data_IF_027648836333
#
_entry.id   IF_027648836333
#
_cell.length_a   1.000
_cell.length_b   1.000
_cell.length_c   1.000
_cell.angle_alpha   90.00
_cell.angle_beta   90.00
_cell.angle_gamma   90.00
#
_symmetry.space_group_name_H-M   'P 1'
#
loop_
_entity.id
_entity.type
_entity.pdbx_description
1 polymer ?
#
# COMPACT_ATOMS: atom_id res chain seq x y z
N UNK A 1 -9.88 -21.90 4.55
CA UNK A 1 -10.06 -20.34 4.90
C UNK A 1 -9.04 -19.56 3.91
N UNK A 2 -9.36 -18.45 3.01
CA UNK A 2 -8.69 -17.61 2.28
C UNK A 2 -7.90 -16.34 2.95
N UNK A 3 -7.17 -16.23 2.13
CA UNK A 3 -6.25 -14.75 2.85
C UNK A 3 -7.17 -13.77 3.68
N UNK A 4 -8.45 -13.39 2.52
CA UNK A 4 -9.39 -12.49 3.58
C UNK A 4 -9.98 -13.41 5.11
N UNK A 5 -10.36 -14.49 4.93
CA UNK A 5 -10.37 -14.89 6.35
C UNK A 5 -9.50 -15.19 7.58
N UNK A 6 -8.33 -15.03 7.06
CA UNK A 6 -7.49 -14.40 8.15
C UNK A 6 -7.71 -13.16 8.58
N UNK A 7 -7.88 -12.41 7.94
CA UNK A 7 -7.52 -10.96 8.14
C UNK A 7 -9.34 -10.50 8.69
N UNK A 8 -10.00 -11.45 8.68
CA UNK A 8 -11.48 -10.91 9.34
C UNK A 8 -11.56 -11.24 10.79
N UNK A 9 -10.68 -12.14 11.81
CA UNK A 9 -11.06 -12.70 12.99
C UNK A 9 -10.78 -11.60 14.01
N UNK A 10 -10.21 -10.40 13.45
CA UNK A 10 -9.95 -9.09 14.27
C UNK A 10 -11.14 -8.15 14.56
N UNK A 11 -11.97 -8.07 13.37
CA UNK A 11 -12.91 -6.69 12.85
C UNK A 11 -14.31 -7.01 13.70
N UNK A 12 -13.87 -7.28 14.77
CA UNK A 12 -15.49 -7.50 15.61
C UNK A 12 -15.76 -6.60 16.99
N UNK A 13 -15.20 -5.06 16.72
CA UNK A 13 -15.61 -3.99 17.45
C UNK A 13 -15.32 -2.01 16.62
N UNK A 14 -15.91 -1.92 16.18
CA UNK A 14 -15.95 -0.74 15.45
C UNK A 14 -17.76 -0.05 14.98
N UNK A 15 -18.15 0.77 15.43
CA UNK A 15 -19.27 1.18 15.35
C UNK A 15 -18.87 2.58 14.65
N UNK A 16 -19.83 2.81 13.44
CA UNK A 16 -20.26 3.91 12.51
C UNK A 16 -20.00 5.44 13.38
N UNK A 17 -18.83 6.13 13.45
CA UNK A 17 -19.83 7.63 13.77
C UNK A 17 -19.95 8.50 12.55
N UNK A 18 -21.33 8.58 12.52
CA UNK A 18 -21.73 9.08 11.59
C UNK A 18 -21.32 11.28 11.94
N UNK A 19 -20.56 11.87 11.42
CA UNK A 19 -20.48 13.20 10.92
C UNK A 19 -21.49 14.16 10.15
N UNK A 20 -22.38 14.34 11.85
CA UNK A 20 -23.28 15.19 11.81
C UNK A 20 -23.00 16.59 11.65
N UNK A 21 -22.69 17.41 11.03
CA UNK A 21 -22.12 19.17 10.93
C UNK A 21 -22.65 19.78 9.97
N UNK A 22 -23.97 19.85 9.81
CA UNK A 22 -24.24 21.18 8.67
C UNK A 22 -24.23 22.17 9.29
N UNK A 23 -22.48 22.52 9.89
CA UNK A 23 -23.07 24.20 9.38
C UNK A 23 -23.63 24.73 7.77
N UNK A 24 -24.34 25.50 7.43
CA UNK A 24 -24.45 26.02 6.22
C UNK A 24 -23.54 27.26 6.30
N UNK A 25 -22.72 26.63 5.30
CA UNK A 25 -21.29 27.85 4.93
C UNK A 25 -21.87 29.08 4.13
N UNK A 26 -21.60 30.40 4.44
CA UNK A 26 -21.93 31.10 3.57
C UNK A 26 -21.28 31.25 2.18
N UNK A 27 -22.06 31.88 1.09
CA UNK A 27 -20.98 31.51 -0.16
C UNK A 27 -19.72 31.72 -0.41
N UNK A 28 -18.95 30.92 -0.95
CA UNK A 28 -17.71 31.04 -0.84
C UNK A 28 -16.65 31.90 -1.72
N UNK A 29 -16.56 33.08 -1.62
CA UNK A 29 -14.85 33.62 -1.99
C UNK A 29 -13.49 32.54 -1.31
N UNK A 30 -14.07 31.64 -0.65
CA UNK A 30 -12.65 31.10 0.19
C UNK A 30 -12.15 30.54 -0.70
N UNK A 31 -10.56 30.36 -0.72
CA UNK A 31 -9.37 29.62 -1.31
C UNK A 31 -8.94 28.78 -0.73
N UNK A 32 -9.24 27.65 -1.07
CA UNK A 32 -8.92 26.09 -0.14
C UNK A 32 -8.08 25.39 -0.99
N UNK A 33 -6.41 25.46 -0.27
CA UNK A 33 -5.58 25.09 -0.99
C UNK A 33 -5.49 23.43 -0.75
N UNK A 34 -5.02 22.22 -1.62
CA UNK A 34 -4.81 21.31 -1.43
C UNK A 34 -3.21 20.77 -1.72
N UNK A 35 -2.73 20.25 -0.57
CA UNK A 35 -1.10 19.91 -0.86
C UNK A 35 -1.04 18.50 -1.46
N UNK A 36 -0.75 18.14 -2.67
CA UNK A 36 -0.61 16.62 -3.19
C UNK A 36 -2.14 16.40 -4.03
N UNK A 37 -1.82 16.15 -4.83
CA UNK A 37 -2.62 15.45 -6.32
C UNK A 37 -2.69 14.21 -5.70
N UNK A 38 -2.52 13.15 -5.13
CA UNK A 38 -3.00 11.71 -4.63
C UNK A 38 -4.76 11.78 -4.81
N UNK A 39 -4.73 10.38 -4.32
CA UNK A 39 -6.67 10.34 -4.96
C UNK A 39 -7.57 11.24 -3.19
N UNK A 40 -6.73 11.11 -2.37
CA UNK A 40 -7.51 12.13 -1.38
C UNK A 40 -7.79 13.28 -1.47
N UNK A 41 -6.15 14.23 -2.32
CA UNK A 41 -6.25 15.10 -1.96
C UNK A 41 -7.39 15.40 -3.62
N UNK A 42 -7.37 14.97 -4.53
CA UNK A 42 -8.08 14.97 -5.85
C UNK A 42 -9.40 14.94 -5.38
N UNK A 43 -10.01 13.19 -4.54
CA UNK A 43 -11.48 14.02 -4.15
C UNK A 43 -11.88 15.08 -2.89
N UNK A 44 -11.14 15.80 -2.13
CA UNK A 44 -11.15 16.79 -0.81
C UNK A 44 -11.22 17.83 -2.15
N UNK A 45 -10.28 18.44 -3.32
CA UNK A 45 -10.42 19.20 -4.37
C UNK A 45 -11.95 19.32 -4.94
N UNK A 46 -12.08 17.88 -5.70
CA UNK A 46 -13.26 17.83 -6.37
C UNK A 46 -14.78 17.99 -5.17
N UNK A 47 -14.59 17.56 -4.13
CA UNK A 47 -15.94 17.74 -3.27
C UNK A 47 -16.00 19.44 -2.50
N UNK A 48 -14.71 19.79 -2.36
CA UNK A 48 -14.70 21.69 -1.97
C UNK A 48 -15.30 22.42 -2.95
N UNK A 49 -14.63 21.82 -4.29
CA UNK A 49 -15.13 23.05 -5.40
C UNK A 49 -16.45 22.84 -5.88
N UNK A 50 -16.95 21.48 -6.00
CA UNK A 50 -18.77 20.98 -5.84
C UNK A 50 -19.35 21.82 -4.69
N UNK A 51 -18.68 22.41 -3.26
CA UNK A 51 -19.44 23.36 -2.47
C UNK A 51 -19.18 24.63 -2.89
N UNK A 52 -18.69 25.03 -4.27
CA UNK A 52 -18.63 26.63 -4.22
C UNK A 52 -16.78 27.36 -3.73
N UNK A 53 -16.57 26.61 -3.30
CA UNK A 53 -14.96 27.26 -2.82
C UNK A 53 -14.05 27.16 -4.36
N UNK A 54 -13.34 27.82 -4.02
CA UNK A 54 -12.16 28.08 -5.16
C UNK A 54 -10.75 26.90 -4.66
N UNK A 55 -11.00 26.35 -5.41
CA UNK A 55 -9.70 25.18 -5.03
C UNK A 55 -8.39 25.44 -5.44
N UNK A 56 -7.05 25.55 -5.42
CA UNK A 56 -6.00 25.37 -5.90
C UNK A 56 -5.08 23.95 -5.39
N UNK A 57 -4.70 23.20 -6.35
CA UNK A 57 -3.70 21.81 -5.83
C UNK A 57 -2.62 21.96 -6.03
N UNK A 58 -1.67 21.58 -5.23
CA UNK A 58 -0.13 21.70 -5.76
C UNK A 58 0.36 20.54 -5.56
N UNK A 59 1.03 19.66 -6.65
CA UNK A 59 1.34 18.70 -6.54
C UNK A 59 2.98 18.90 -6.19
N UNK A 60 3.58 18.00 -6.31
CA UNK A 60 5.76 18.01 -6.00
C UNK A 60 5.49 17.55 -7.22
N UNK A 61 4.91 16.15 -7.92
CA UNK A 61 5.60 15.60 -9.21
C UNK A 61 5.04 16.22 -10.71
N UNK A 62 5.23 15.82 -11.57
CA UNK A 62 5.14 16.31 -13.00
C UNK A 62 4.25 15.46 -13.47
N UNK A 63 3.22 14.97 -12.72
CA UNK A 63 2.17 13.79 -12.97
C UNK A 63 1.12 14.04 -11.36
N UNK A 64 -0.07 13.62 -11.46
CA UNK A 64 -1.37 13.45 -10.37
C UNK A 64 -1.31 11.80 -10.27
N UNK A 65 -2.20 11.36 -9.10
CA UNK A 65 -1.77 9.76 -8.80
C UNK A 65 -1.16 10.04 -7.48
N UNK A 66 0.15 10.28 -7.59
CA UNK A 66 0.96 9.92 -6.02
C UNK A 66 1.20 9.00 -5.88
N UNK A 67 1.10 8.45 -4.91
CA UNK A 67 1.31 6.65 -5.09
C UNK A 67 0.09 5.55 -6.05
N UNK A 68 -0.50 6.01 -6.86
CA UNK A 68 -1.50 5.70 -7.32
C UNK A 68 -0.81 5.76 -8.79
N UNK A 69 0.26 5.50 -9.61
CA UNK A 69 0.72 5.44 -10.92
C UNK A 69 1.40 4.41 -11.70
N UNK A 70 0.64 4.39 -12.65
CA UNK A 70 0.41 3.58 -14.06
C UNK A 70 0.97 4.34 -15.31
N UNK A 71 2.23 3.52 -15.21
CA UNK A 71 3.31 3.28 -16.24
C UNK A 71 2.67 2.72 -17.48
N UNK A 72 2.97 3.63 -18.33
CA UNK A 72 2.86 3.70 -20.16
C UNK A 72 4.10 3.39 -21.17
N UNK A 73 5.23 3.38 -20.05
CA UNK A 73 6.58 2.50 -20.88
C UNK A 73 6.11 1.34 -22.21
N UNK A 74 5.61 0.15 -21.81
CA UNK A 74 4.99 -0.39 -22.49
C UNK A 74 3.45 -0.25 -23.04
N UNK A 75 3.57 0.52 -24.55
CA UNK A 75 2.10 1.18 -24.64
C UNK A 75 0.98 -0.10 -24.88
N UNK A 76 1.26 -1.15 -25.01
CA UNK A 76 0.56 -2.48 -24.89
C UNK A 76 0.55 -3.32 -23.91
N UNK A 77 0.51 -2.65 -23.12
CA UNK A 77 0.50 -2.86 -21.44
C UNK A 77 0.63 -1.91 -20.28
N UNK A 78 -0.24 -1.25 -19.95
CA UNK A 78 -0.37 -0.39 -18.56
C UNK A 78 0.26 -1.26 -17.98
N UNK A 79 0.98 -1.06 -16.87
CA UNK A 79 0.84 -1.26 -15.45
C UNK A 79 1.42 -0.65 -14.41
N UNK A 80 0.65 -0.79 -12.94
CA UNK A 80 0.26 -0.10 -12.18
C UNK A 80 1.92 -0.20 -11.11
N UNK A 81 2.45 0.24 -11.41
CA UNK A 81 4.14 0.53 -10.49
C UNK A 81 3.46 0.83 -9.00
N UNK A 82 2.33 1.36 -8.71
CA UNK A 82 2.12 1.93 -7.20
C UNK A 82 0.77 0.82 -6.90
N UNK A 83 -0.46 1.06 -6.26
CA UNK A 83 -1.25 0.58 -5.72
C UNK A 83 -2.16 -0.09 -7.71
N UNK A 84 -2.68 -1.08 -7.12
CA UNK A 84 -3.19 -2.12 -7.96
C UNK A 84 -4.27 -2.44 -8.30
N UNK A 85 -4.71 -2.80 -6.80
CA UNK A 85 -5.79 -3.47 -6.55
C UNK A 85 -7.11 -2.62 -5.73
N UNK A 86 -8.23 -2.88 -6.07
CA UNK A 86 -9.55 -1.78 -5.51
C UNK A 86 -10.27 -3.16 -4.28
N UNK A 87 -9.73 -3.29 -3.28
CA UNK A 87 -9.92 -4.20 -2.03
C UNK A 87 -11.39 -4.37 -1.97
N UNK A 88 -12.02 -5.55 -2.00
CA UNK A 88 -13.16 -5.23 -1.91
C UNK A 88 -14.28 -4.52 -3.21
N UNK A 89 -15.14 -5.10 -3.82
CA UNK A 89 -16.28 -4.01 -4.63
C UNK A 89 -17.62 -3.76 -3.77
N UNK A 90 -17.74 -4.45 -2.74
CA UNK A 90 -19.40 -3.91 -1.87
C UNK A 90 -18.79 -2.67 -0.88
N UNK A 91 -19.81 -1.87 -1.65
CA UNK A 91 -19.64 -0.61 -0.40
C UNK A 91 -18.42 0.08 -1.26
N UNK A 92 -17.67 -0.13 -1.49
CA UNK A 92 -16.32 0.52 -2.04
C UNK A 92 -16.44 1.67 -2.86
N UNK A 93 -15.91 3.07 -2.59
CA UNK A 93 -16.24 3.68 -3.36
C UNK A 93 -15.58 3.97 -5.03
N UNK A 94 -14.27 3.50 -4.65
CA UNK A 94 -13.37 3.28 -5.79
C UNK A 94 -14.08 2.27 -7.02
N UNK A 95 -14.64 1.17 -6.71
CA UNK A 95 -15.21 0.20 -7.55
C UNK A 95 -16.82 0.68 -8.11
N UNK A 96 -17.56 1.91 -7.03
CA UNK A 96 -18.25 2.56 -7.43
C UNK A 96 -18.06 3.53 -8.51
N UNK A 97 -16.93 4.13 -8.50
CA UNK A 97 -16.44 5.23 -9.51
C UNK A 97 -16.10 4.19 -10.67
N UNK A 98 -15.20 3.26 -10.67
CA UNK A 98 -15.12 2.71 -11.49
C UNK A 98 -16.25 1.79 -12.22
N UNK A 99 -17.39 1.65 -11.71
CA UNK A 99 -18.63 1.00 -12.50
C UNK A 99 -19.75 2.17 -13.17
N UNK A 100 -19.29 3.56 -12.38
CA UNK A 100 -20.01 4.50 -13.16
C UNK A 100 -19.51 5.14 -13.87
N UNK A 101 -18.22 4.87 -14.12
CA UNK A 101 -17.24 5.68 -15.60
C UNK A 101 -17.29 4.42 -16.97
N UNK A 102 -17.58 3.27 -16.04
CA UNK A 102 -17.69 1.93 -17.42
C UNK A 102 -16.05 1.74 -17.11
N UNK A 103 -14.82 1.93 -16.16
CA UNK A 103 -13.64 1.37 -16.06
C UNK A 103 -13.38 -0.48 -15.88
N UNK A 104 -13.30 -0.74 -16.85
CA UNK A 104 -13.06 -1.98 -16.72
C UNK A 104 -12.18 -3.05 -15.60
N UNK A 105 -12.71 -3.54 -14.64
CA UNK A 105 -12.14 -4.48 -13.98
C UNK A 105 -11.70 -6.27 -13.73
N UNK A 106 -10.88 -6.46 -13.46
CA UNK A 106 -10.66 -8.24 -13.38
C UNK A 106 -10.73 -8.70 -12.03
N UNK A 107 -11.40 -9.59 -11.57
CA UNK A 107 -11.03 -10.16 -10.40
C UNK A 107 -9.69 -10.77 -10.23
N UNK A 108 -9.26 -10.73 -8.84
CA UNK A 108 -7.90 -11.42 -8.93
C UNK A 108 -8.64 -12.81 -7.74
N UNK A 109 -7.82 -13.96 -8.83
CA UNK A 109 -8.35 -15.18 -8.19
C UNK A 109 -7.30 -15.53 -7.22
N UNK A 110 -6.68 -15.60 -5.92
CA UNK A 110 -6.50 -16.06 -4.96
C UNK A 110 -6.47 -17.65 -4.19
N UNK A 111 -6.90 -18.39 -4.63
CA UNK A 111 -6.96 -19.54 -4.63
C UNK A 111 -6.28 -19.94 -5.50
N UNK A 112 -6.24 -19.77 -7.09
CA UNK A 112 -5.27 -20.12 -8.30
C UNK A 112 -3.75 -19.87 -7.53
N UNK A 113 -3.33 -20.29 -6.81
CA UNK A 113 -2.02 -19.93 -6.89
C UNK A 113 -1.13 -21.35 -6.55
N UNK A 114 0.29 -21.15 -7.33
CA UNK A 114 0.79 -22.27 -8.06
C UNK A 114 2.21 -22.22 -6.76
N UNK A 115 2.73 -22.63 -5.97
CA UNK A 115 4.10 -22.53 -5.37
C UNK A 115 4.96 -23.54 -5.49
N UNK A 116 5.93 -23.08 -5.66
CA UNK A 116 7.20 -23.41 -5.94
C UNK A 116 8.15 -23.93 -4.66
N UNK A 117 8.86 -25.32 -4.84
CA UNK A 117 9.90 -25.46 -3.90
C UNK A 117 11.23 -24.73 -4.49
N UNK A 118 12.60 -24.89 -2.93
CA UNK A 118 13.87 -24.26 -3.69
C UNK A 118 14.24 -25.34 -4.94
N UNK A 119 14.08 -26.42 -5.02
CA UNK A 119 14.28 -27.70 -5.61
C UNK A 119 13.14 -27.80 -7.54
N UNK A 120 12.42 -26.73 -7.09
CA UNK A 120 11.98 -26.10 -8.70
C UNK A 120 10.52 -27.23 -8.11
N UNK A 121 10.14 -28.21 -7.85
CA UNK A 121 9.01 -28.75 -7.76
C UNK A 121 7.86 -28.07 -7.00
N UNK A 122 6.65 -28.35 -7.81
CA UNK A 122 5.27 -27.42 -7.28
C UNK A 122 4.69 -28.52 -6.25
N UNK A 123 4.13 -27.79 -4.74
CA UNK A 123 3.69 -28.21 -3.36
C UNK A 123 2.93 -29.36 -3.99
N UNK A 124 2.84 -30.56 -3.45
CA UNK A 124 1.45 -31.67 -3.83
C UNK A 124 0.73 -31.23 -3.11
N UNK A 125 -0.67 -32.30 -3.35
CA UNK A 125 -1.88 -31.77 -2.46
C UNK A 125 -1.52 -32.06 -1.19
N UNK A 126 -1.05 -32.78 -0.94
CA UNK A 126 -1.03 -32.84 0.75
C UNK A 126 -0.45 -31.66 1.77
N UNK A 127 0.86 -30.68 0.39
CA UNK A 127 1.68 -29.89 1.31
C UNK A 127 0.41 -28.37 1.39
N UNK A 128 -0.32 -28.55 0.50
CA UNK A 128 -1.23 -27.22 0.02
C UNK A 128 -1.95 -27.67 0.87
N UNK A 129 -2.97 -28.61 1.76
CA UNK A 129 -3.44 -28.72 2.87
C UNK A 129 -3.11 -28.75 3.98
N UNK A 130 -1.27 -28.38 4.04
CA UNK A 130 -0.63 -28.49 5.02
C UNK A 130 -0.53 -26.95 5.16
N UNK A 131 -0.25 -26.60 4.22
CA UNK A 131 -0.47 -24.69 4.35
C UNK A 131 -1.66 -23.87 5.07
N UNK A 132 -3.23 -24.59 4.73
CA UNK A 132 -4.05 -24.29 4.85
C UNK A 132 -4.32 -24.42 6.38
N UNK A 133 -3.61 -25.33 6.91
CA UNK A 133 -3.67 -25.83 8.29
C UNK A 133 -2.61 -25.04 9.21
N UNK A 134 -1.70 -24.33 8.53
CA UNK A 134 -0.61 -23.86 9.10
C UNK A 134 -1.35 -22.28 9.36
N UNK A 135 -1.87 -21.90 8.38
CA UNK A 135 -2.09 -20.29 8.58
C UNK A 135 -3.41 -20.32 9.45
N UNK A 136 -3.99 -21.35 9.92
CA UNK A 136 -5.11 -21.76 10.63
C UNK A 136 -4.34 -21.61 12.22
N UNK A 137 -3.64 -22.84 11.91
CA UNK A 137 -2.95 -22.58 13.47
C UNK A 137 -2.07 -21.14 13.70
N UNK A 138 -1.32 -20.41 12.87
CA UNK A 138 -0.81 -19.00 12.97
C UNK A 138 -2.04 -17.86 13.42
N UNK A 139 -2.88 -18.34 12.98
CA UNK A 139 -4.41 -17.53 13.23
C UNK A 139 -4.79 -17.21 14.72
N UNK A 140 -5.11 -18.66 15.11
CA UNK A 140 -5.29 -19.06 16.49
C UNK A 140 -4.30 -18.66 17.24
N UNK A 141 -2.95 -18.96 17.03
CA UNK A 141 -1.91 -18.19 17.96
C UNK A 141 -1.82 -17.35 18.30
N UNK A 142 -2.20 -15.68 17.07
CA UNK A 142 -2.30 -14.22 17.53
C UNK A 142 -3.33 -14.58 18.09
N UNK A 143 -4.38 -15.34 17.93
CA UNK A 143 -5.67 -14.62 18.81
C UNK A 143 -5.38 -14.94 20.33
N UNK A 144 -5.00 -15.94 20.55
CA UNK A 144 -4.96 -16.84 21.52
C UNK A 144 -3.70 -15.81 22.19
N UNK A 145 -2.84 -15.46 21.72
CA UNK A 145 -1.43 -14.57 22.45
C UNK A 145 -2.25 -12.78 22.85
N UNK A 146 -3.34 -12.35 22.10
CA UNK A 146 -3.92 -11.13 21.91
C UNK A 146 -4.57 -11.39 23.20
N UNK A 147 -5.44 -12.68 23.36
CA UNK A 147 -6.39 -12.48 24.81
C UNK A 147 -6.11 -12.81 25.92
N UNK A 148 -4.37 -12.82 26.43
CA UNK A 148 -3.71 -13.46 27.34
C UNK A 148 -2.86 -12.45 27.54
N UNK A 149 -2.18 -11.36 26.93
CA UNK A 149 -1.49 -10.41 27.29
C UNK A 149 -2.19 -8.98 27.39
N UNK A 150 -1.47 -8.28 28.30
CA UNK A 150 -2.41 -6.58 28.65
C UNK A 150 -0.94 -6.07 28.30
N UNK A 151 0.11 -6.25 27.58
CA UNK A 151 1.03 -5.47 27.00
C UNK A 151 1.43 -5.53 25.10
N UNK A 152 1.09 -4.97 24.41
CA UNK A 152 0.94 -4.64 23.44
C UNK A 152 2.97 -4.94 22.96
N UNK A 153 3.29 -5.53 21.83
CA UNK A 153 4.69 -6.26 21.60
C UNK A 153 4.83 -6.15 20.40
N UNK A 154 5.90 -6.82 19.58
CA UNK A 154 6.17 -7.10 18.10
C UNK A 154 5.65 -8.42 17.69
N UNK A 155 4.64 -8.67 16.53
CA UNK A 155 4.08 -9.78 16.24
C UNK A 155 5.55 -10.93 16.21
N UNK A 156 6.32 -10.43 15.87
CA UNK A 156 7.73 -11.72 15.60
C UNK A 156 7.63 -11.99 17.09
N UNK A 157 7.34 -11.17 18.31
CA UNK A 157 7.42 -11.99 19.56
C UNK A 157 7.06 -12.96 19.70
N UNK A 158 5.44 -12.96 19.45
CA UNK A 158 4.55 -14.50 20.03
C UNK A 158 5.21 -15.40 18.26
N UNK A 159 5.51 -15.32 17.16
CA UNK A 159 5.57 -15.80 16.22
C UNK A 159 7.34 -16.78 16.52
N UNK A 160 8.28 -15.87 17.11
CA UNK A 160 9.33 -16.23 17.26
C UNK A 160 8.59 -17.85 18.70
N UNK A 161 8.20 -17.38 19.75
CA UNK A 161 7.63 -18.56 20.56
C UNK A 161 7.38 -19.21 20.25
N UNK A 162 6.36 -19.54 18.98
CA UNK A 162 5.52 -20.62 18.04
C UNK A 162 6.55 -21.15 17.71
N UNK A 163 7.20 -20.77 17.08
CA UNK A 163 8.35 -21.32 15.95
C UNK A 163 9.44 -22.46 16.81
N UNK A 164 9.26 -21.73 18.35
CA UNK A 164 10.49 -22.37 19.16
C UNK A 164 10.32 -23.63 19.98
N UNK A 165 8.96 -23.92 19.69
CA UNK A 165 8.04 -24.72 20.35
C UNK A 165 8.45 -26.28 19.60
N UNK A 166 9.09 -27.22 20.97
CA UNK A 166 9.33 -28.40 20.54
C UNK A 166 8.10 -29.27 19.41
N UNK A 167 8.87 -29.50 18.54
CA UNK A 167 7.43 -30.30 17.47
C UNK A 167 7.49 -29.60 15.68
N UNK A 168 8.25 -28.79 15.82
CA UNK A 168 7.71 -28.11 14.53
C UNK A 168 9.05 -28.03 13.59
N UNK A 169 9.40 -28.66 12.57
CA UNK A 169 10.37 -28.87 11.43
C UNK A 169 11.17 -27.93 10.90
N UNK A 170 12.00 -28.11 10.92
CA UNK A 170 12.57 -26.92 9.91
C UNK A 170 11.58 -26.64 8.60
N UNK A 171 11.35 -27.49 7.96
CA UNK A 171 10.50 -27.45 6.67
C UNK A 171 9.30 -26.90 7.08
N UNK A 172 9.08 -27.37 7.99
CA UNK A 172 7.19 -26.81 8.55
C UNK A 172 7.89 -25.22 9.05
N UNK A 173 8.62 -24.69 9.61
CA UNK A 173 9.42 -23.28 9.69
C UNK A 173 9.25 -22.57 8.23
N UNK A 174 10.10 -22.98 7.50
CA UNK A 174 9.67 -22.69 6.22
C UNK A 174 8.53 -22.32 5.60
N UNK A 175 7.67 -22.81 5.62
CA UNK A 175 6.13 -23.18 5.03
C UNK A 175 5.70 -21.64 6.43
N UNK A 176 5.71 -21.96 7.45
CA UNK A 176 5.31 -20.46 8.27
C UNK A 176 5.68 -19.55 7.99
N UNK A 177 6.90 -19.26 8.01
CA UNK A 177 7.87 -18.08 7.51
C UNK A 177 7.33 -17.26 5.86
N UNK A 178 7.23 -18.23 5.37
CA UNK A 178 6.82 -18.09 3.69
C UNK A 178 4.86 -17.58 3.95
N UNK A 179 4.33 -18.08 4.72
CA UNK A 179 3.02 -17.42 4.67
C UNK A 179 2.93 -16.00 5.18
N UNK A 180 3.90 -15.51 6.59
CA UNK A 180 4.01 -14.49 7.40
C UNK A 180 4.48 -13.75 6.44
N UNK A 181 5.22 -13.88 5.34
CA UNK A 181 6.08 -12.80 4.58
C UNK A 181 4.46 -12.45 2.81
N UNK A 182 4.09 -13.38 3.00
CA UNK A 182 3.36 -13.36 1.76
C UNK A 182 1.84 -12.45 2.17
N UNK A 183 1.57 -13.26 3.39
CA UNK A 183 -0.43 -12.59 3.76
C UNK A 183 0.24 -11.59 4.69
N UNK A 184 1.24 -11.43 5.31
CA UNK A 184 1.16 -10.48 6.74
C UNK A 184 2.65 -9.38 5.94
N UNK A 185 3.75 -9.62 5.73
CA UNK A 185 4.74 -8.66 5.60
C UNK A 185 4.66 -7.67 3.82
N UNK A 186 3.50 -8.44 2.97
CA UNK A 186 3.27 -7.98 1.79
C UNK A 186 2.12 -7.30 2.09
N UNK A 187 1.33 -7.52 2.93
CA UNK A 187 0.32 -6.92 3.33
C UNK A 187 0.54 -5.24 3.71
N UNK A 188 1.01 -5.45 5.24
CA UNK A 188 1.36 -4.48 5.90
C UNK A 188 2.81 -3.94 5.18
N UNK A 189 3.76 -4.18 4.65
CA UNK A 189 5.16 -3.80 3.65
C UNK A 189 5.78 -3.27 4.80
N UNK A 190 5.75 -4.11 5.69
CA UNK A 190 6.90 -3.94 7.47
C UNK A 190 6.96 -5.47 7.47
N UNK A 191 8.02 -5.91 8.25
CA UNK A 191 8.52 -7.13 8.90
C UNK A 191 7.69 -6.74 9.97
N UNK A 192 7.42 -8.36 10.45
CA UNK A 192 6.22 -8.98 11.70
C UNK A 192 7.01 -8.34 12.93
N UNK A 193 8.30 -7.99 13.09
CA UNK A 193 9.34 -6.99 14.21
C UNK A 193 8.42 -5.80 14.38
N UNK A 194 8.57 -5.40 13.43
CA UNK A 194 7.85 -3.48 13.76
C UNK A 194 5.93 -3.42 13.64
N UNK A 195 5.50 -4.46 12.93
CA UNK A 195 4.38 -5.07 13.63
C UNK A 195 3.42 -4.95 15.02
N UNK A 196 2.61 -4.13 15.75
CA UNK A 196 1.93 -4.22 16.79
C UNK A 196 1.12 -5.72 16.60
N UNK A 197 1.29 -6.50 17.47
CA UNK A 197 0.52 -8.05 17.90
C UNK A 197 -1.13 -7.10 18.35
N UNK A 198 -1.57 -6.50 18.63
CA UNK A 198 -2.65 -5.70 18.83
C UNK A 198 -3.49 -5.20 18.12
N UNK A 199 -2.96 -4.47 17.22
CA UNK A 199 -3.33 -3.27 16.23
C UNK A 199 -3.26 -3.86 14.65
N UNK A 200 -1.75 -4.38 14.46
CA UNK A 200 -1.58 -4.70 12.96
C UNK A 200 -2.35 -5.06 11.79
N UNK A 201 -3.67 -5.67 12.31
CA UNK A 201 -4.70 -5.34 11.37
C UNK A 201 -5.98 -4.72 11.56
N UNK A 202 -5.87 -3.90 12.40
CA UNK A 202 -7.39 -2.79 12.83
C UNK A 202 -7.30 -1.80 11.71
N UNK A 203 -8.52 -2.12 10.61
CA UNK A 203 -8.61 -1.59 9.94
C UNK A 203 -10.64 -1.95 9.60
N UNK A 204 -11.33 -1.39 8.76
CA UNK A 204 -12.78 -1.50 7.98
C UNK A 204 -11.81 -2.08 6.91
N UNK A 205 -12.69 -3.40 6.72
CA UNK A 205 -12.87 -4.15 4.66
C UNK A 205 -14.10 -3.84 4.44
N UNK A 206 -13.99 -4.00 2.76
CA UNK A 206 -14.92 -3.68 1.95
C UNK A 206 -15.37 -5.31 1.76
N UNK A 207 -16.37 -5.54 1.54
CA UNK A 207 -17.13 -7.06 1.18
C UNK A 207 -16.60 -7.20 -0.41
N UNK A 208 -16.87 -8.62 -1.04
CA UNK A 208 -16.88 -8.96 -2.25
C UNK A 208 -15.23 -8.91 -2.59
N UNK A 209 -15.17 -9.32 -3.89
CA UNK A 209 -13.83 -9.83 -4.48
C UNK A 209 -12.81 -8.10 -4.83
N UNK A 210 -11.43 -8.75 -4.49
CA UNK A 210 -10.71 -7.84 -5.05
C UNK A 210 -10.30 -7.80 -6.45
N UNK A 211 -10.16 -6.88 -7.02
CA UNK A 211 -9.87 -6.68 -8.58
C UNK A 211 -9.02 -5.38 -8.53
N UNK A 212 -8.30 -5.92 -10.09
CA UNK A 212 -7.11 -4.93 -10.68
C UNK A 212 -8.00 -4.25 -11.88
N UNK A 213 -7.17 -3.04 -12.29
CA UNK A 213 -7.49 -2.48 -13.47
C UNK A 213 -6.64 -2.78 -14.92
N UNK A 214 -6.66 -3.38 -15.45
CA UNK A 214 -6.23 -3.83 -16.74
C UNK A 214 -5.96 -2.82 -17.74
N UNK A 215 -6.70 -1.67 -17.77
CA UNK A 215 -6.31 -0.31 -18.15
C UNK A 215 -5.68 0.59 -17.59
N UNK A 216 -4.99 0.36 -16.16
CA UNK A 216 -4.25 0.76 -15.36
C UNK A 216 -5.55 1.62 -14.43
N UNK A 217 -5.08 1.63 -13.10
CA UNK A 217 -5.31 2.60 -11.36
C UNK A 217 -5.75 4.12 -11.93
N UNK A 218 -5.23 4.60 -12.81
CA UNK A 218 -4.96 6.11 -12.98
C UNK A 218 -6.13 6.55 -13.54
N UNK A 219 -6.85 5.19 -14.40
CA UNK A 219 -8.21 5.72 -15.13
C UNK A 219 -9.62 6.71 -13.71
N UNK A 220 -8.81 6.29 -12.41
CA UNK A 220 -9.83 6.92 -11.58
C UNK A 220 -9.31 7.97 -11.32
N UNK A 221 -7.62 8.44 -11.20
CA UNK A 221 -7.16 9.63 -10.49
C UNK A 221 -7.36 10.57 -12.10
N UNK A 222 -7.31 10.02 -12.99
CA UNK A 222 -7.94 10.96 -14.28
C UNK A 222 -9.80 11.99 -14.33
N UNK A 223 -10.25 10.60 -13.68
CA UNK A 223 -11.64 11.60 -13.15
C UNK A 223 -11.79 11.93 -12.34
N UNK A 224 -11.24 11.94 -11.07
CA UNK A 224 -10.89 13.14 -10.05
C UNK A 224 -10.11 14.11 -10.22
N UNK A 225 -9.87 14.07 -11.10
CA UNK A 225 -8.47 15.46 -11.39
C UNK A 225 -9.12 16.08 -12.49
N UNK A 226 -10.22 15.94 -13.18
CA UNK A 226 -11.44 16.91 -14.37
C UNK A 226 -11.69 17.72 -13.70
N UNK A 227 -11.41 18.47 -13.94
CA UNK A 227 -11.86 20.13 -13.97
C UNK A 227 -11.15 21.12 -12.87
N UNK A 228 -10.27 20.73 -11.95
CA UNK A 228 -9.58 20.88 -11.21
C UNK A 228 -8.35 21.34 -11.29
N UNK A 229 -8.32 22.77 -10.60
CA UNK A 229 -6.93 23.91 -11.03
C UNK A 229 -5.55 22.92 -10.15
N UNK A 230 -4.97 22.19 -10.56
CA UNK A 230 -3.94 21.68 -10.23
C UNK A 230 -2.25 22.20 -10.83
N UNK A 231 -1.82 22.04 -9.87
CA UNK A 231 0.00 23.15 -10.34
C UNK A 231 0.86 21.87 -9.98
N UNK A 232 1.43 21.42 -10.91
CA UNK A 232 2.42 20.28 -11.23
C UNK A 232 3.91 21.21 -10.89
N UNK A 233 4.92 20.32 -10.37
CA UNK A 233 6.13 20.19 -10.25
C UNK A 233 6.34 21.48 -8.74
N UNK A 234 4.82 21.72 -8.25
CA UNK A 234 5.33 22.47 -6.91
C UNK A 234 5.18 21.51 -5.69
N UNK A 235 7.04 22.00 -5.36
CA UNK A 235 7.25 21.27 -4.08
C UNK A 235 7.31 22.40 -2.85
N UNK A 236 6.02 21.51 -2.09
CA UNK A 236 5.43 22.53 -0.90
C UNK A 236 7.23 22.02 0.26
N UNK A 237 7.57 23.24 0.31
CA UNK A 237 8.47 23.48 1.54
C UNK A 237 8.31 23.78 3.40
N UNK A 238 7.78 24.75 2.80
CA UNK A 238 6.66 25.39 3.77
C UNK A 238 5.41 25.65 4.13
N UNK A 239 4.20 25.67 5.30
CA UNK A 239 3.35 26.23 5.44
C UNK A 239 2.87 26.20 6.66
N UNK A 240 3.00 27.93 6.56
CA UNK A 240 2.71 28.98 7.51
C UNK A 240 0.65 29.32 7.59
N UNK A 241 0.30 29.00 9.08
CA UNK A 241 -0.95 29.05 9.13
C UNK A 241 -1.53 30.36 10.41
N UNK A 242 -2.39 30.89 10.37
CA UNK A 242 -2.51 31.64 11.78
C UNK A 242 -4.02 32.06 11.38
N UNK A 243 -4.50 33.10 12.19
CA UNK A 243 -6.16 33.28 12.04
C UNK A 243 -6.39 33.80 10.97
N UNK A 244 -5.30 34.70 10.68
CA UNK A 244 -5.95 35.30 8.69
C UNK A 244 -6.06 34.57 8.08
N UNK A 245 -5.62 33.43 7.89
CA UNK A 245 -5.42 32.69 6.55
C UNK A 245 -4.08 31.48 6.92
N UNK A 246 -4.12 30.90 5.74
CA UNK A 246 -2.34 30.16 5.54
C UNK A 246 -1.43 30.60 4.39
N UNK A 247 -0.58 30.45 4.40
CA UNK A 247 0.73 30.03 3.24
C UNK A 247 1.27 29.76 3.02
N UNK A 248 1.59 28.96 1.71
CA UNK A 248 2.21 27.74 2.04
C UNK A 248 3.36 27.96 0.52
N UNK A 249 4.86 28.01 1.26
CA UNK A 249 5.32 28.24 0.02
C UNK A 249 6.25 26.88 -0.37
N UNK A 250 6.20 27.00 -2.12
CA UNK A 250 6.52 25.79 -2.65
C UNK A 250 8.02 26.65 -3.48
N UNK A 251 8.54 25.59 -4.00
CA UNK A 251 10.12 26.10 -5.16
C UNK A 251 9.81 26.63 -6.16
N UNK A 252 8.42 27.09 -6.71
CA UNK A 252 7.96 27.88 -7.15
C UNK A 252 7.70 29.22 -7.00
N UNK A 253 7.07 29.46 -5.51
CA UNK A 253 6.15 30.59 -5.44
C UNK A 253 5.41 30.22 -4.17
N UNK A 254 4.41 31.12 -3.54
CA UNK A 254 3.69 31.66 -2.78
C UNK A 254 2.51 31.50 -2.60
N UNK A 255 1.83 30.69 -2.30
CA UNK A 255 0.12 30.33 -2.74
C UNK A 255 -0.47 30.51 -1.28
N UNK A 256 -1.67 31.29 -1.29
CA UNK A 256 -2.62 32.28 0.04
C UNK A 256 -3.72 31.50 -0.31
N UNK A 257 -4.28 31.25 1.19
CA UNK A 257 -5.48 30.84 1.07
C UNK A 257 -6.56 30.92 2.05
N UNK A 258 -7.77 31.02 2.52
CA UNK A 258 -8.21 30.74 4.24
C UNK A 258 -7.86 29.59 5.12
N UNK A 259 -7.74 28.39 4.26
CA UNK A 259 -7.79 26.94 5.03
C UNK A 259 -6.45 25.72 3.55
N UNK A 260 -5.93 25.29 4.18
CA UNK A 260 -5.49 24.19 3.34
C UNK A 260 -6.10 22.92 3.92
N UNK A 261 -5.59 21.81 2.98
CA UNK A 261 -6.07 20.50 3.46
C UNK A 261 -4.36 19.63 2.55
N UNK A 262 -3.75 19.13 3.77
CA UNK A 262 -2.89 18.44 3.91
C UNK A 262 -2.79 17.38 3.56
N UNK A 263 -2.39 16.51 2.45
CA UNK A 263 -2.59 14.84 2.01
C UNK A 263 -1.16 13.87 1.33
N UNK A 264 -0.15 14.77 2.19
CA UNK A 264 1.43 14.65 2.25
C UNK A 264 1.35 13.00 2.68
N UNK A 265 2.15 11.97 1.93
CA UNK A 265 2.48 11.12 2.79
C UNK A 265 3.20 10.97 3.82
N UNK A 266 2.97 9.71 4.65
CA UNK A 266 3.38 9.92 6.05
C UNK A 266 4.91 9.83 5.94
N UNK A 267 5.71 9.31 5.03
CA UNK A 267 7.20 9.33 4.98
C UNK A 267 7.74 10.90 4.83
N UNK A 268 6.86 11.21 3.90
CA UNK A 268 7.01 12.68 4.09
C UNK A 268 7.08 13.73 5.03
N UNK A 269 6.04 13.53 6.14
CA UNK A 269 5.58 13.72 6.63
C UNK A 269 6.61 13.87 8.05
N UNK A 270 6.94 12.39 8.02
CA UNK A 270 8.54 11.95 8.89
C UNK A 270 9.83 12.44 8.62
N UNK A 271 10.11 12.45 7.01
CA UNK A 271 11.26 13.07 6.45
C UNK A 271 11.83 14.86 7.40
N UNK A 272 10.73 15.43 7.55
CA UNK A 272 10.52 17.18 7.79
C UNK A 272 11.19 17.74 6.81
N UNK A 273 10.63 17.50 5.89
CA UNK A 273 11.23 18.38 4.37
C UNK A 273 10.58 19.43 4.13
N UNK A 274 8.91 19.25 4.86
CA UNK A 274 8.14 20.25 5.28
C UNK A 274 8.10 21.16 6.35
N UNK A 275 8.08 22.51 6.22
CA UNK A 275 8.31 22.68 8.00
C UNK A 275 6.96 23.70 7.80
N UNK A 276 6.51 23.03 9.26
CA UNK A 276 5.60 23.70 9.56
C UNK A 276 5.21 25.03 10.40
N UNK A 277 4.93 26.00 10.55
CA UNK A 277 5.29 27.35 11.50
C UNK A 277 3.49 27.96 11.47
N UNK A 278 3.34 28.02 12.99
CA UNK A 278 3.82 27.30 13.76
C UNK A 278 3.88 26.02 13.97
N UNK A 279 5.06 25.10 14.59
CA UNK A 279 4.73 23.69 14.66
C UNK A 279 3.40 23.11 15.05
N UNK A 280 3.82 21.76 14.37
CA UNK A 280 2.44 20.95 14.31
C UNK A 280 2.07 20.72 16.18
N UNK A 281 0.75 20.62 16.69
CA UNK A 281 0.69 20.33 17.87
C UNK A 281 1.35 19.02 18.24
N UNK A 282 2.15 18.76 19.10
CA UNK A 282 2.84 17.66 19.96
C UNK A 282 2.29 16.14 19.98
N UNK A 283 0.50 16.24 19.92
CA UNK A 283 0.15 14.63 19.76
C UNK A 283 0.21 14.57 18.20
N UNK A 284 0.28 15.74 17.79
CA UNK A 284 0.12 15.24 15.86
C UNK A 284 1.57 14.93 15.42
N UNK A 285 2.48 15.71 15.95
CA UNK A 285 3.90 15.50 16.02
C UNK A 285 4.76 14.21 16.37
N UNK A 286 3.81 13.81 17.54
CA UNK A 286 3.85 11.97 18.33
C UNK A 286 3.39 10.86 17.14
N UNK A 287 1.87 11.06 16.83
CA UNK A 287 1.63 9.91 15.88
C UNK A 287 2.23 10.22 14.32
N UNK A 288 2.87 11.23 14.16
CA UNK A 288 3.77 10.88 12.67
C UNK A 288 5.16 10.28 13.54
N UNK A 289 5.56 10.44 14.25
CA UNK A 289 6.84 9.86 14.73
C UNK A 289 6.50 8.22 15.12
N UNK A 290 5.32 7.98 15.70
CA UNK A 290 4.82 6.46 16.22
C UNK A 290 4.51 5.60 15.03
N UNK A 291 3.69 5.93 14.27
CA UNK A 291 3.63 5.32 13.41
C UNK A 291 4.10 4.95 12.05
N UNK A 292 4.09 3.66 11.50
CA UNK A 292 4.81 3.18 10.77
C UNK A 292 5.09 3.23 9.44
N UNK A 293 5.91 4.07 8.57
CA UNK A 293 5.86 4.07 7.23
C UNK A 293 6.76 2.45 6.35
N UNK A 294 5.81 2.04 5.42
CA UNK A 294 6.62 0.42 5.25
C UNK A 294 6.58 0.34 3.76
N UNK A 295 7.46 -0.57 3.21
CA UNK A 295 7.69 -0.40 1.75
C UNK A 295 7.49 -1.86 1.35
N UNK A 296 7.13 -1.77 0.21
CA UNK A 296 6.87 -2.77 -0.88
C UNK A 296 7.30 -2.47 -2.44
N UNK A 297 7.97 -3.09 -3.40
CA UNK A 297 8.30 -2.69 -4.49
C UNK A 297 7.93 -3.61 -5.11
N UNK A 298 8.33 -3.20 -6.52
CA UNK A 298 7.80 -4.52 -7.20
C UNK A 298 8.64 -4.21 -8.87
N UNK A 299 9.33 -5.70 -9.25
CA UNK A 299 9.80 -5.82 -10.58
C UNK A 299 8.77 -6.26 -11.58
N UNK A 300 8.29 -5.64 -12.48
CA UNK A 300 8.06 -5.90 -13.49
C UNK A 300 9.07 -6.94 -14.88
N UNK A 301 8.84 -8.00 -14.87
CA UNK A 301 9.60 -8.68 -15.77
C UNK A 301 9.10 -9.12 -17.10
N UNK A 302 9.23 -8.33 -18.59
CA UNK A 302 8.37 -8.74 -20.03
C UNK A 302 9.75 -9.64 -21.04
N UNK A 303 9.10 -10.49 -21.15
CA UNK A 303 9.44 -11.83 -21.52
C UNK A 303 9.01 -12.02 -23.02
N UNK A 304 9.99 -12.86 -23.94
CA UNK A 304 9.49 -13.26 -25.25
C UNK A 304 8.09 -13.68 -25.46
N UNK A 305 8.25 -14.68 -24.31
CA UNK A 305 7.03 -15.71 -24.49
C UNK A 305 6.55 -16.11 -23.21
N UNK A 306 5.30 -16.44 -22.72
CA UNK A 306 4.92 -17.23 -21.73
C UNK A 306 6.00 -18.66 -21.24
N UNK A 307 6.56 -19.10 -20.45
CA UNK A 307 7.48 -20.10 -20.21
C UNK A 307 6.69 -20.50 -18.99
N UNK A 308 5.69 -20.21 -18.31
CA UNK A 308 5.17 -20.31 -16.69
C UNK A 308 4.27 -21.16 -16.70
N UNK A 309 3.27 -21.16 -15.98
CA UNK A 309 1.85 -21.86 -15.90
C UNK A 309 0.94 -20.90 -16.57
N UNK A 310 0.33 -20.17 -17.80
CA UNK A 310 -0.30 -19.48 -17.84
C UNK A 310 -1.76 -19.04 -17.22
N UNK A 311 -1.87 -20.44 -16.78
CA UNK A 311 -3.63 -20.11 -15.99
C UNK A 311 -3.58 -19.95 -14.76
N UNK A 312 -2.44 -19.93 -14.35
CA UNK A 312 -1.80 -19.79 -12.32
C UNK A 312 -2.29 -18.32 -12.44
N UNK A 313 -2.91 -17.61 -11.63
CA UNK A 313 -2.95 -16.24 -10.98
C UNK A 313 -1.57 -15.86 -10.12
N UNK A 314 -1.28 -16.59 -9.43
CA UNK A 314 -0.13 -16.21 -8.21
C UNK A 314 0.93 -17.28 -8.66
N UNK A 315 2.16 -17.24 -8.66
CA UNK A 315 3.26 -18.12 -8.06
C UNK A 315 4.11 -17.83 -7.20
N UNK A 316 4.28 -18.86 -6.36
CA UNK A 316 4.49 -18.44 -4.78
C UNK A 316 6.01 -19.28 -5.37
N UNK A 317 6.97 -18.89 -3.92
CA UNK A 317 8.50 -19.49 -4.36
C UNK A 317 8.83 -19.60 -2.70
N UNK A 318 8.72 -21.01 -2.27
CA UNK A 318 9.61 -21.41 -1.08
C UNK A 318 11.13 -21.48 -0.91
N UNK A 319 11.67 -20.32 -1.16
CA UNK A 319 12.91 -20.27 -1.19
C UNK A 319 13.79 -20.30 0.18
N UNK A 320 14.85 -20.44 0.33
CA UNK A 320 15.83 -20.93 1.12
C UNK A 320 16.01 -19.21 2.08
N UNK A 321 15.69 -18.27 1.30
CA UNK A 321 15.97 -16.87 2.09
C UNK A 321 14.45 -16.64 2.19
N UNK A 322 14.44 -15.80 3.81
CA UNK A 322 12.62 -15.06 3.76
C UNK A 322 12.61 -14.15 2.92
N UNK A 323 11.40 -14.08 1.75
CA UNK A 323 10.59 -13.20 1.42
C UNK A 323 11.93 -12.47 -0.10
N UNK A 324 12.52 -13.52 -0.12
CA UNK A 324 13.48 -13.47 -1.32
C UNK A 324 12.59 -13.98 -2.78
N UNK A 325 11.88 -12.82 -3.53
CA UNK A 325 10.94 -13.54 -4.20
C UNK A 325 9.99 -14.11 -3.93
N UNK A 326 9.02 -13.92 -3.13
CA UNK A 326 8.68 -15.55 -2.50
C UNK A 326 7.40 -15.28 -3.05
N UNK A 327 6.69 -14.42 -3.84
CA UNK A 327 5.07 -13.87 -4.95
C UNK A 327 5.50 -13.40 -5.89
N UNK A 328 4.90 -13.75 -6.79
CA UNK A 328 4.79 -13.23 -8.26
C UNK A 328 3.43 -13.07 -8.90
N UNK A 329 2.65 -12.33 -9.13
CA UNK A 329 1.16 -12.15 -10.14
C UNK A 329 1.74 -12.21 -11.41
N UNK A 330 1.10 -13.14 -12.11
CA UNK A 330 0.95 -13.87 -13.35
C UNK A 330 0.20 -12.49 -14.20
N UNK A 331 0.83 -11.61 -14.81
CA UNK A 331 0.12 -10.35 -15.46
C UNK A 331 -0.81 -11.48 -16.87
N UNK A 332 0.03 -12.53 -17.41
CA UNK A 332 -0.56 -13.15 -18.31
C UNK A 332 -1.70 -13.74 -18.44
N UNK A 333 -2.26 -13.82 -17.21
CA UNK A 333 -3.55 -14.58 -16.66
C UNK A 333 -4.84 -12.86 -17.02
N UNK A 334 -4.25 -12.26 -16.64
CA UNK A 334 -5.19 -11.03 -16.74
C UNK A 334 -5.61 -10.30 -18.30
N UNK A 335 -4.19 -10.38 -19.07
CA UNK A 335 -4.03 -9.57 -20.20
C UNK A 335 -3.65 -10.10 -21.56
N UNK A 336 -3.17 -11.31 -21.05
CA UNK A 336 -2.01 -12.31 -22.14
C UNK A 336 -0.63 -11.84 -22.47
N UNK A 337 -0.47 -10.66 -21.82
CA UNK A 337 1.27 -10.48 -21.63
C UNK A 337 1.64 -11.06 -21.29
N UNK A 338 3.30 -11.57 -21.98
CA UNK A 338 4.27 -12.21 -20.95
C UNK A 338 5.08 -11.61 -20.07
N UNK A 339 4.37 -11.46 -19.11
CA UNK A 339 4.84 -10.30 -18.08
C UNK A 339 4.55 -11.01 -16.63
N UNK A 340 5.57 -11.12 -15.78
CA UNK A 340 5.72 -11.56 -14.15
C UNK A 340 5.94 -10.43 -13.64
N UNK A 341 4.71 -10.16 -12.54
CA UNK A 341 5.30 -8.93 -11.60
C UNK A 341 5.88 -9.26 -10.18
N UNK A 342 6.63 -9.39 -9.59
CA UNK A 342 7.79 -10.00 -8.12
C UNK A 342 7.83 -9.06 -7.23
N UNK A 343 6.85 -9.08 -6.53
CA UNK A 343 7.20 -8.51 -4.93
C UNK A 343 7.90 -8.80 -4.21
N UNK A 344 8.34 -7.58 -3.80
CA UNK A 344 9.50 -7.31 -2.48
C UNK A 344 9.08 -6.19 -1.52
N UNK A 345 8.79 -6.89 0.12
CA UNK A 345 8.21 -6.39 1.00
C UNK A 345 9.07 -6.18 2.02
N UNK A 346 8.97 -4.53 3.41
CA UNK A 346 10.01 -5.08 4.37
C UNK A 346 11.18 -4.79 3.96
N UNK A 347 12.09 -5.79 5.11
CA UNK A 347 13.45 -5.81 5.20
C UNK A 347 14.51 -6.76 3.54
N UNK A 348 13.69 -6.95 2.60
CA UNK A 348 14.21 -7.59 1.82
C UNK A 348 14.20 -6.43 1.04
N UNK A 349 12.74 -5.63 0.74
CA UNK A 349 13.12 -4.59 -0.21
C UNK A 349 13.34 -3.43 0.14
N UNK A 350 13.59 -3.07 1.43
CA UNK A 350 14.67 -2.28 1.92
C UNK A 350 16.75 -2.42 1.31
N UNK A 351 16.59 -3.66 1.45
CA UNK A 351 18.05 -4.32 0.56
C UNK A 351 17.99 -4.33 -0.63
N UNK A 352 16.77 -4.63 -1.73
CA UNK A 352 17.09 -4.87 -2.69
C UNK A 352 17.03 -3.35 -3.48
N UNK A 353 16.47 -1.86 -2.87
CA UNK A 353 16.74 -0.42 -3.56
C UNK A 353 18.05 -0.07 -3.50
N UNK A 354 19.04 -0.56 -2.70
CA UNK A 354 20.18 -0.37 -2.45
C UNK A 354 21.09 -1.19 -3.93
N UNK A 355 20.61 -1.88 -4.61
CA UNK A 355 20.98 -2.66 -6.00
C UNK A 355 21.07 -1.66 -7.08
N UNK A 356 21.58 -2.47 -8.13
CA UNK A 356 21.14 -1.80 -9.44
C UNK A 356 20.26 -2.37 -10.33
N UNK A 357 19.61 -1.73 -11.10
CA UNK A 357 18.69 -2.54 -11.93
C UNK A 357 19.01 -3.90 -12.32
N UNK A 358 20.15 -4.34 -12.97
CA UNK A 358 21.42 -5.55 -13.52
C UNK A 358 20.86 -6.48 -12.36
N UNK A 359 21.16 -5.95 -10.87
CA UNK A 359 21.73 -6.71 -9.79
C UNK A 359 20.22 -7.60 -9.21
N UNK A 360 19.45 -6.91 -9.21
CA UNK A 360 17.30 -7.13 -8.73
C UNK A 360 17.18 -7.60 -9.99
N UNK A 361 17.17 -7.95 -11.31
CA UNK A 361 16.62 -8.62 -12.28
C UNK A 361 17.62 -10.06 -12.28
N UNK A 362 19.07 -9.89 -12.32
CA UNK A 362 19.57 -11.41 -12.20
C UNK A 362 19.38 -11.95 -10.81
N UNK A 363 18.82 -10.87 -9.81
CA UNK A 363 18.22 -11.70 -8.41
C UNK A 363 17.02 -12.21 -8.79
N UNK A 364 16.07 -11.75 -9.03
CA UNK A 364 14.88 -12.39 -9.82
C UNK A 364 14.82 -13.68 -10.86
N UNK A 365 15.58 -13.47 -12.07
CA UNK A 365 16.14 -14.47 -12.80
C UNK A 365 16.45 -15.96 -12.17
N UNK A 366 17.34 -15.48 -11.09
CA UNK A 366 18.08 -16.66 -10.30
C UNK A 366 16.73 -17.41 -9.53
N UNK A 367 15.98 -16.62 -9.44
CA UNK A 367 14.62 -17.66 -8.68
C UNK A 367 13.56 -18.16 -9.68
N UNK A 368 13.39 -17.15 -10.84
CA UNK A 368 12.72 -17.98 -11.83
C UNK A 368 13.75 -19.22 -12.53
N UNK A 369 14.96 -19.39 -12.40
CA UNK A 369 15.54 -20.42 -13.13
C UNK A 369 15.07 -21.88 -12.43
N UNK A 370 15.26 -21.44 -10.98
CA UNK A 370 15.18 -22.47 -9.79
C UNK A 370 13.69 -23.02 -10.10
N UNK A 371 12.55 -22.38 -10.63
CA UNK A 371 11.50 -22.61 -10.17
C UNK A 371 11.46 -23.21 -11.68
N UNK A 372 11.95 -22.70 -13.16
CA UNK A 372 11.48 -23.02 -14.06
C UNK A 372 12.19 -23.88 -15.10
N UNK A 373 13.61 -23.92 -14.64
CA UNK A 373 15.07 -24.55 -15.01
C UNK A 373 16.05 -23.24 -15.70
N UNK A 374 17.62 -23.81 -16.30
CA UNK A 374 18.46 -22.98 -16.79
C UNK A 374 17.62 -22.62 -18.33
N UNK A 375 17.23 -23.06 -18.44
CA UNK A 375 16.71 -22.59 -20.19
C UNK A 375 15.65 -21.27 -20.07
N UNK A 376 15.16 -21.04 -19.34
CA UNK A 376 14.37 -19.97 -19.15
C UNK A 376 14.79 -19.02 -20.29
N UNK A 377 14.23 -18.35 -20.87
CA UNK A 377 14.39 -16.82 -21.61
C UNK A 377 15.00 -15.74 -20.74
N UNK A 378 16.00 -14.91 -21.51
CA UNK A 378 16.07 -13.59 -20.32
C UNK A 378 14.95 -12.48 -20.81
N UNK A 379 14.53 -11.68 -19.91
CA UNK A 379 13.56 -10.70 -19.81
C UNK A 379 13.77 -10.09 -21.06
N UNK A 380 12.88 -9.01 -21.89
CA UNK A 380 12.99 -8.26 -22.73
C UNK A 380 13.33 -6.88 -22.40
N UNK A 381 12.63 -6.59 -21.41
CA UNK A 381 12.91 -5.03 -21.10
C UNK A 381 12.34 -5.42 -18.68
N UNK A 382 12.17 -4.30 -18.16
CA UNK A 382 11.91 -4.47 -17.11
C UNK A 382 11.61 -3.10 -16.27
N UNK A 383 10.71 -3.22 -15.79
CA UNK A 383 9.92 -1.54 -14.24
C UNK A 383 10.24 -2.50 -13.30
N UNK A 384 10.87 -1.27 -12.66
CA UNK A 384 11.42 -1.54 -11.24
C UNK A 384 11.20 -0.58 -10.34
N UNK A 385 10.30 -0.05 -9.19
CA UNK A 385 10.08 0.67 -8.16
C UNK A 385 11.09 0.83 -7.08
N UNK A 386 11.35 1.98 -6.61
CA UNK A 386 11.74 2.56 -5.16
C UNK A 386 10.95 3.48 -4.93
N UNK A 387 10.32 2.91 -3.82
CA UNK A 387 9.12 3.36 -3.23
C UNK A 387 10.06 4.45 -1.94
N UNK A 388 10.98 4.18 -1.83
CA UNK A 388 11.53 4.64 -0.12
C UNK A 388 12.59 5.69 -0.60
N UNK A 389 13.10 5.35 -1.85
CA UNK A 389 14.19 6.72 -2.62
C UNK A 389 13.50 7.76 -3.09
N UNK A 390 12.19 7.21 -3.31
CA UNK A 390 11.33 8.39 -3.51
C UNK A 390 10.92 9.53 -2.87
N UNK A 391 11.56 10.65 -2.84
CA UNK A 391 11.46 11.70 -2.37
C UNK A 391 9.98 12.22 -2.12
N UNK A 392 9.61 12.34 -2.84
CA UNK A 392 7.61 12.39 -2.36
C UNK A 392 6.79 11.28 -2.23
N UNK A 393 7.62 10.34 -1.45
CA UNK A 393 6.61 9.05 -0.64
C UNK A 393 7.46 8.60 0.08
N UNK A 394 8.94 8.60 0.80
CA UNK A 394 9.42 7.89 1.33
C UNK A 394 8.98 6.49 2.03
N UNK A 395 8.70 5.62 1.14
CA UNK A 395 7.94 4.53 1.29
C UNK A 395 6.48 4.20 0.79
N UNK A 396 5.98 3.19 0.57
CA UNK A 396 4.74 2.48 0.32
C UNK A 396 3.19 2.93 1.03
N UNK A 397 3.14 2.64 2.10
CA UNK A 397 2.12 2.78 2.86
C UNK A 397 2.53 2.81 4.08
N UNK A 398 1.64 3.35 5.12
CA UNK A 398 1.69 3.19 6.60
C UNK A 398 1.34 1.73 7.06
N UNK A 399 1.77 1.76 8.46
CA UNK A 399 1.34 0.19 8.86
C UNK A 399 1.33 0.66 10.80
N UNK A 400 0.37 -0.08 11.68
CA UNK A 400 0.89 0.12 12.80
C UNK A 400 1.51 -0.69 13.55
N UNK A 401 2.72 0.18 14.47
CA UNK A 401 3.77 -0.11 14.74
C UNK A 401 3.47 -0.51 16.53
N UNK A 402 4.11 -1.06 17.29
CA UNK A 402 3.61 -1.57 18.44
C UNK A 402 3.23 -0.39 19.53
N UNK A 403 2.32 -0.11 20.05
CA UNK A 403 1.48 0.85 20.94
C UNK A 403 0.57 2.29 20.22
N UNK A 404 0.63 2.10 19.03
CA UNK A 404 -0.30 2.48 18.12
C UNK A 404 -1.05 1.46 17.57
N UNK A 405 -2.39 2.72 17.07
CA UNK A 405 -3.77 1.62 16.64
C UNK A 405 -4.73 2.96 16.20
N UNK A 406 -5.71 2.54 15.80
CA UNK A 406 -6.85 3.77 14.77
C UNK A 406 -6.77 4.80 15.60
N UNK A 407 -6.96 5.01 17.19
CA UNK A 407 -6.61 6.27 17.76
C UNK A 407 -5.57 7.10 17.18
N UNK A 408 -4.36 6.61 16.95
CA UNK A 408 -3.09 7.28 16.49
C UNK A 408 -3.14 7.89 15.42
N UNK A 409 -4.05 7.24 14.47
CA UNK A 409 -4.44 7.81 13.06
C UNK A 409 -5.51 8.70 13.04
N UNK A 410 -6.63 8.86 14.11
CA UNK A 410 -7.68 9.53 14.35
C UNK A 410 -6.45 11.07 14.78
N UNK A 411 -5.66 11.26 15.47
CA UNK A 411 -4.49 11.89 16.03
C UNK A 411 -4.30 12.96 14.92
N UNK A 412 -3.36 11.76 13.98
CA UNK A 412 -2.82 12.58 12.66
C UNK A 412 -4.10 12.99 11.39
N UNK A 413 -5.20 12.61 11.62
CA UNK A 413 -6.62 13.06 10.92
C UNK A 413 -7.04 14.04 11.39
N UNK A 414 -6.83 14.62 13.06
CA UNK A 414 -7.25 15.63 13.88
C UNK A 414 -6.51 17.40 12.73
N UNK A 415 -7.85 17.98 12.24
CA UNK A 415 -7.18 19.34 12.14
C UNK A 415 -6.70 20.47 12.95
N UNK A 416 -6.28 21.32 12.34
CA UNK A 416 -5.19 22.23 13.40
C UNK A 416 -5.75 24.01 13.27
N UNK A 417 -5.77 24.64 14.45
CA UNK A 417 -6.56 25.40 14.25
C UNK A 417 -7.74 26.22 13.45
N UNK A 418 -8.42 25.20 12.88
CA UNK A 418 -9.31 25.27 12.03
C UNK A 418 -8.76 25.58 10.22
N UNK A 419 -7.63 25.49 10.19
CA UNK A 419 -6.69 26.09 9.43
C UNK A 419 -6.18 25.08 8.31
N UNK A 420 -5.68 23.83 8.97
CA UNK A 420 -5.17 22.63 8.24
C UNK A 420 -5.99 21.69 8.71
N UNK A 421 -6.34 20.90 7.52
CA UNK A 421 -7.05 19.64 7.48
C UNK A 421 -6.26 18.65 7.06
N UNK A 422 -5.83 17.74 7.84
CA UNK A 422 -5.34 16.54 7.33
C UNK A 422 -6.01 15.29 6.55
N UNK A 423 -5.86 14.74 5.57
CA UNK A 423 -6.12 13.63 4.62
C UNK A 423 -5.33 12.69 3.92
N UNK A 424 -5.62 11.24 3.71
CA UNK A 424 -5.12 10.28 2.92
C UNK A 424 -4.63 9.74 3.47
N UNK A 425 -4.00 7.75 3.23
CA UNK A 425 -4.20 6.83 3.55
C UNK A 425 -3.51 6.52 4.98
N UNK A 426 -2.58 7.33 5.49
CA UNK A 426 -2.49 7.15 6.96
C UNK A 426 -3.55 7.91 7.94
N UNK A 427 -4.20 8.06 7.72
CA UNK A 427 -5.15 8.65 8.30
C UNK A 427 -6.53 8.22 8.52
N UNK A 428 -6.91 7.37 7.77
CA UNK A 428 -7.92 6.60 8.27
C UNK A 428 -7.61 4.82 8.84
#
# INVERSE_FOLDING_TARGET
MNRRDFLKLTALLAGAVAMNSCGVLEDGDETIIVVGAGIAGLSAAQTLQKWGYKVVVLEARSRVGGRIWTSRKWEDAPLDLGASWSHGVSGNPIAKLAKEHRIKTVETDYENHWIYKADGNELSNAEYENLEEYESTITEYIANAIAERDDDVPLKTIIDAALNNEGISADEKQIILYLLNTIVEHEYAADISELSLFTFDEGDEYGGEDVIFPGGYKQIIDILAEGLDIRLDEVVERVEYQDSGVSIQTNQGIYEGERAVITLPLGVLKSGQVNFSPPLPSEKQDAIRRLGMGLLDKLYLRFPNIFWEKDAALLGYLGENRGEWAEWLNIAHYTNEPILLGFNAASFARKVEKWSDEQIVESAMATLRNIFGENIPAPLDWQITRWADDPFSWGSYSYLAPGTSSKTLKELAKSVDSKLFFAGEATS
#
